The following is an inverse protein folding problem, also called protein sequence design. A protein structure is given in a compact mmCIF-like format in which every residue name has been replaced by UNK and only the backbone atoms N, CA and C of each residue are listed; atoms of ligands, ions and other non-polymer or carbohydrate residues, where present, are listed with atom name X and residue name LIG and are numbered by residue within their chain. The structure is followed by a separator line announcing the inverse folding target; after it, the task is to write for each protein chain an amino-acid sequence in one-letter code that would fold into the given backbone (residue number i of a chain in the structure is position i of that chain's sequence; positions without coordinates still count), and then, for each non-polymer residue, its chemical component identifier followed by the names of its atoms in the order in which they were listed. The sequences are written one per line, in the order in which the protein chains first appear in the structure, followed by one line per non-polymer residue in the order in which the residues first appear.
data_IF_627749561391
#
_entry.id   IF_627749561391
#
_cell.length_a   1.000
_cell.length_b   1.000
_cell.length_c   1.000
_cell.angle_alpha   90.00
_cell.angle_beta   90.00
_cell.angle_gamma   90.00
#
_symmetry.space_group_name_H-M   'P 1'
#
loop_
_entity.id
_entity.type
_entity.pdbx_description
1 polymer ?
#
# COMPACT_ATOMS: atom_id res chain seq x y z
N UNK A 1 -7.62 15.10 2.44
CA UNK A 1 -7.88 14.54 0.93
C UNK A 1 -9.67 14.06 0.72
N UNK A 2 -10.26 13.85 -0.60
CA UNK A 2 -11.58 13.59 -0.26
C UNK A 2 -11.31 12.68 -2.01
N UNK A 3 -12.33 11.76 -1.99
CA UNK A 3 -13.03 11.38 -3.16
C UNK A 3 -14.50 11.49 -3.25
N UNK A 4 -15.08 12.33 -4.00
CA UNK A 4 -16.25 12.70 -4.71
C UNK A 4 -16.87 11.92 -5.75
N UNK A 5 -17.98 11.36 -5.63
CA UNK A 5 -19.02 11.20 -6.53
C UNK A 5 -19.49 12.27 -7.31
N UNK A 6 -19.33 12.16 -9.16
CA UNK A 6 -19.54 13.00 -9.50
C UNK A 6 -20.55 13.41 -9.86
N UNK A 7 -21.67 12.28 -10.10
CA UNK A 7 -23.48 12.67 -10.55
C UNK A 7 -23.77 13.45 -9.22
N UNK A 8 -23.75 13.64 -8.20
CA UNK A 8 -24.58 14.40 -7.32
C UNK A 8 -23.51 15.03 -5.93
N UNK A 9 -22.03 15.23 -5.91
CA UNK A 9 -21.02 15.77 -5.59
C UNK A 9 -21.07 15.20 -4.16
N UNK A 10 -21.31 14.10 -3.69
CA UNK A 10 -21.54 13.50 -2.67
C UNK A 10 -19.67 13.51 -2.31
N UNK A 11 -19.55 13.43 -1.52
CA UNK A 11 -18.17 12.94 -0.78
C UNK A 11 -18.06 11.77 -0.25
N UNK A 12 -17.44 10.63 -0.66
CA UNK A 12 -17.87 9.16 -0.35
C UNK A 12 -16.89 8.77 1.03
N UNK A 13 -15.83 9.39 0.66
CA UNK A 13 -14.75 9.61 1.51
C UNK A 13 -13.78 10.92 1.69
N UNK A 14 -13.66 11.08 3.02
CA UNK A 14 -12.36 12.13 2.83
C UNK A 14 -11.42 11.44 4.36
N UNK A 15 -10.36 12.37 4.34
CA UNK A 15 -8.93 11.82 5.16
C UNK A 15 -8.25 13.11 5.19
N UNK A 16 -7.39 12.81 6.05
CA UNK A 16 -5.96 13.74 6.00
C UNK A 16 -5.59 14.31 5.12
N UNK A 17 -4.18 14.86 5.03
CA UNK A 17 -3.48 15.49 3.90
C UNK A 17 -2.05 14.11 4.48
N UNK A 18 -1.67 14.07 3.08
CA UNK A 18 0.09 13.41 3.35
C UNK A 18 0.80 14.63 2.63
N UNK A 19 2.58 14.41 2.70
CA UNK A 19 3.49 14.98 1.85
C UNK A 19 3.08 15.31 0.49
N UNK A 20 2.68 13.84 -0.20
CA UNK A 20 2.21 13.17 -1.20
C UNK A 20 1.30 12.54 -0.80
N UNK A 21 0.46 12.35 -2.30
CA UNK A 21 -0.83 11.28 -2.20
C UNK A 21 -1.27 11.27 -3.93
N UNK A 22 -1.42 9.84 -4.01
CA UNK A 22 -1.77 9.19 -5.57
C UNK A 22 -2.79 8.56 -5.33
N UNK A 23 -4.13 8.21 -6.05
CA UNK A 23 -5.25 7.81 -6.25
C UNK A 23 -5.14 6.92 -7.89
N UNK A 24 -5.50 5.62 -7.58
CA UNK A 24 -5.25 4.97 -8.56
C UNK A 24 -7.04 4.02 -8.43
N UNK A 25 -7.82 4.68 -9.74
CA UNK A 25 -9.15 3.70 -9.90
C UNK A 25 -8.61 2.15 -10.39
N UNK A 26 -10.16 1.50 -9.95
CA UNK A 26 -9.93 0.17 -10.49
C UNK A 26 -10.83 0.58 -11.77
N UNK A 27 -10.42 -0.74 -12.99
CA UNK A 27 -11.03 -0.62 -14.06
C UNK A 27 -12.40 -0.50 -14.17
N UNK A 28 -13.33 -1.23 -12.80
CA UNK A 28 -14.87 -0.55 -12.98
C UNK A 28 -15.47 0.21 -12.07
N UNK A 29 -14.54 1.14 -11.82
CA UNK A 29 -14.62 2.29 -11.03
C UNK A 29 -14.70 2.24 -9.63
N UNK A 30 -15.21 0.43 -9.21
CA UNK A 30 -16.60 0.12 -7.58
C UNK A 30 -15.21 0.31 -6.85
N UNK A 31 -13.68 0.67 -6.98
CA UNK A 31 -12.37 1.14 -6.19
C UNK A 31 -11.29 2.33 -6.25
N UNK A 32 -10.77 2.97 -5.49
CA UNK A 32 -10.04 3.82 -5.60
C UNK A 32 -8.89 3.37 -4.48
N UNK A 33 -7.67 3.23 -5.18
CA UNK A 33 -6.44 2.90 -4.05
C UNK A 33 -5.99 4.15 -3.84
N UNK A 34 -5.65 4.31 -2.67
CA UNK A 34 -5.04 5.84 -1.83
C UNK A 34 -3.38 5.18 -1.52
N UNK A 35 -2.50 6.42 -2.30
CA UNK A 35 -1.08 6.05 -1.60
C UNK A 35 -1.09 7.38 -1.09
N UNK A 36 -0.27 7.12 0.14
CA UNK A 36 0.26 8.47 1.09
C UNK A 36 1.53 8.64 1.65
N UNK A 37 2.16 9.19 1.26
CA UNK A 37 4.07 9.72 1.93
C UNK A 37 3.95 10.54 2.97
N UNK A 38 4.40 10.04 4.14
CA UNK A 38 5.25 11.13 5.15
C UNK A 38 6.49 11.22 4.98
N UNK A 39 7.43 12.04 5.80
CA UNK A 39 8.96 11.76 5.72
C UNK A 39 9.32 10.58 6.10
N UNK A 40 9.00 9.78 6.81
CA UNK A 40 9.52 8.73 7.22
C UNK A 40 8.43 7.40 7.34
N UNK A 41 7.22 7.57 6.50
CA UNK A 41 6.53 6.34 5.94
C UNK A 41 5.12 6.82 5.15
N UNK A 42 5.25 5.64 4.59
CA UNK A 42 4.20 5.83 3.32
C UNK A 42 3.06 4.47 3.41
N UNK A 43 1.54 4.97 3.39
CA UNK A 43 0.75 3.95 3.63
C UNK A 43 -0.43 3.70 2.28
N UNK A 44 -0.78 2.46 1.93
CA UNK A 44 -1.57 2.75 1.01
C UNK A 44 -3.00 1.82 1.71
N UNK A 45 -3.78 2.24 1.30
CA UNK A 45 -5.77 1.83 1.23
C UNK A 45 -6.26 1.70 0.38
N UNK A 46 -7.36 1.22 0.13
CA UNK A 46 -8.35 1.14 -1.02
C UNK A 46 -9.30 1.69 -0.16
N UNK A 47 -10.55 2.31 -0.85
CA UNK A 47 -11.70 2.73 -0.56
C UNK A 47 -12.69 1.93 -1.46
N UNK A 48 -13.73 1.55 -1.31
CA UNK A 48 -14.83 1.38 -2.19
C UNK A 48 -15.81 2.77 -2.04
N UNK A 49 -15.91 2.60 -3.25
CA UNK A 49 -16.31 4.26 -4.01
C UNK A 49 -18.06 4.06 -3.84
N UNK A 50 -18.48 2.84 -4.25
CA UNK A 50 -19.71 2.82 -3.62
C UNK A 50 -20.53 3.07 -2.32
N UNK A 51 -20.03 3.04 -1.03
CA UNK A 51 -19.77 2.51 0.41
C UNK A 51 -18.96 3.89 0.72
N UNK A 52 -17.61 4.40 0.39
CA UNK A 52 -16.96 4.57 1.26
C UNK A 52 -16.35 3.86 2.72
N UNK A 53 -16.09 3.05 2.16
CA UNK A 53 -15.72 1.83 3.07
C UNK A 53 -14.10 1.86 3.05
N UNK A 54 -13.28 2.21 3.89
CA UNK A 54 -11.70 2.12 3.91
C UNK A 54 -11.31 0.49 3.79
N UNK A 55 -10.90 -0.71 3.10
CA UNK A 55 -10.36 -1.76 2.98
C UNK A 55 -8.73 -1.41 3.06
N UNK A 56 -8.66 -1.94 4.25
CA UNK A 56 -6.86 -2.05 4.54
C UNK A 56 -6.04 -3.26 4.24
N UNK A 57 -4.95 -2.46 3.53
CA UNK A 57 -4.29 -3.59 2.74
C UNK A 57 -3.15 -4.21 3.97
N UNK A 58 -2.54 -5.06 3.46
CA UNK A 58 -1.12 -5.93 4.01
C UNK A 58 -0.43 -4.73 4.60
N UNK A 59 -0.04 -4.39 5.91
CA UNK A 59 0.89 -3.81 6.67
C UNK A 59 2.45 -4.78 6.79
N UNK A 60 3.30 -3.64 7.19
CA UNK A 60 5.06 -4.28 6.80
C UNK A 60 5.05 -5.61 8.13
N UNK A 61 4.02 -6.26 8.93
CA UNK A 61 4.22 -7.00 9.86
C UNK A 61 3.70 -8.19 9.02
N UNK A 62 2.55 -7.94 8.71
CA UNK A 62 2.08 -8.98 7.34
C UNK A 62 2.49 -9.56 6.42
N UNK A 63 3.18 -8.60 5.69
CA UNK A 63 4.65 -8.93 4.39
C UNK A 63 5.28 -9.77 4.75
N UNK A 64 6.22 -8.65 6.00
CA UNK A 64 7.60 -9.26 6.42
C UNK A 64 7.23 -10.82 6.74
N UNK A 65 6.48 -11.20 7.57
CA UNK A 65 6.03 -12.39 7.69
C UNK A 65 6.10 -13.91 6.57
N UNK A 66 5.64 -13.29 5.79
CA UNK A 66 5.86 -14.08 4.63
C UNK A 66 7.15 -14.27 3.82
N UNK A 67 8.61 -13.52 4.37
CA UNK A 67 10.03 -13.63 3.74
C UNK A 67 10.72 -13.85 4.88
N UNK A 68 12.01 -13.96 4.20
CA UNK A 68 12.57 -14.80 5.15
C UNK A 68 13.15 -13.97 5.90
N UNK A 69 14.13 -14.20 7.21
CA UNK A 69 13.74 -13.71 8.89
C UNK A 69 15.34 -12.35 8.61
N UNK A 70 16.10 -12.30 7.77
CA UNK A 70 16.99 -11.20 6.99
C UNK A 70 15.84 -10.19 6.68
N UNK A 71 14.50 -10.33 5.81
CA UNK A 71 14.07 -9.32 5.72
C UNK A 71 13.04 -8.52 6.50
N UNK A 72 13.27 -9.15 7.76
CA UNK A 72 12.58 -8.60 9.36
C UNK A 72 12.79 -6.82 9.37
N UNK A 73 11.95 -5.94 9.57
CA UNK A 73 12.43 -4.42 9.85
C UNK A 73 12.46 -4.97 11.18
N UNK A 74 13.53 -3.14 10.69
CA UNK A 74 14.28 -2.75 11.92
C UNK A 74 13.41 -2.39 12.74
N UNK A 75 13.39 -2.04 14.44
CA UNK A 75 13.14 -2.31 15.46
C UNK A 75 12.75 -0.58 15.88
N UNK A 76 13.92 0.25 15.12
CA UNK A 76 13.48 1.47 16.02
C UNK A 76 13.03 2.34 14.78
N UNK A 77 13.45 2.38 13.30
CA UNK A 77 13.47 2.81 11.90
C UNK A 77 13.45 1.97 10.52
N UNK A 78 12.02 1.65 10.77
CA UNK A 78 11.78 0.33 9.20
C UNK A 78 11.23 1.59 8.37
N UNK A 79 10.49 2.79 8.39
CA UNK A 79 10.68 3.66 7.77
C UNK A 79 9.76 3.07 6.48
N UNK A 80 8.68 2.55 6.87
CA UNK A 80 7.82 2.02 5.44
C UNK A 80 7.44 2.38 4.71
N UNK A 81 7.21 2.20 3.39
CA UNK A 81 6.40 2.75 2.49
C UNK A 81 6.01 2.05 1.60
N UNK A 82 4.56 1.83 1.55
CA UNK A 82 3.44 1.33 0.67
C UNK A 82 2.76 2.10 -0.31
N UNK A 83 2.79 1.78 -1.52
CA UNK A 83 2.33 2.38 -2.64
C UNK A 83 1.43 1.70 -3.61
N UNK A 84 0.33 1.96 -4.14
CA UNK A 84 -0.05 1.00 -5.20
C UNK A 84 0.19 1.52 -6.22
N UNK A 85 0.88 0.54 -7.42
CA UNK A 85 1.52 0.68 -8.45
C UNK A 85 0.37 0.89 -10.00
N UNK A 86 -0.20 -0.69 -9.58
CA UNK A 86 -1.40 -0.32 -10.74
C UNK A 86 -2.90 -1.49 -10.13
N UNK A 87 -3.64 -1.59 -10.64
CA UNK A 87 -4.52 -2.35 -11.11
C UNK A 87 -4.44 -3.52 -12.26
N UNK A 88 -4.27 -4.87 -11.58
CA UNK A 88 -3.67 -6.13 -12.05
C UNK A 88 -4.88 -6.70 -13.22
N UNK A 89 -6.19 -5.81 -11.80
CA UNK A 89 -7.78 -6.69 -12.60
C UNK A 89 -8.76 -5.62 -11.67
N UNK A 90 -10.02 -5.87 -12.18
CA UNK A 90 -11.00 -5.05 -10.98
C UNK A 90 -11.04 -5.39 -9.22
N UNK A 91 -10.68 -6.23 -9.23
CA UNK A 91 -10.38 -7.10 -7.80
C UNK A 91 -9.08 -6.85 -7.14
N UNK A 92 -7.71 -6.78 -8.33
CA UNK A 92 -6.03 -7.13 -7.20
C UNK A 92 -5.97 -5.94 -7.96
N UNK A 93 -4.71 -5.68 -6.47
CA UNK A 93 -4.36 -4.21 -6.78
C UNK A 93 -2.76 -4.87 -6.62
N UNK A 94 -1.72 -4.40 -6.82
CA UNK A 94 -0.13 -4.40 -7.24
C UNK A 94 0.20 -3.17 -6.29
N UNK A 95 0.82 -3.39 -5.02
CA UNK A 95 1.38 -2.81 -4.39
C UNK A 95 3.00 -2.80 -3.97
N UNK A 96 3.79 -1.67 -4.44
CA UNK A 96 5.40 -1.50 -4.22
C UNK A 96 5.44 -1.20 -2.63
N UNK A 97 6.46 -1.92 -2.13
CA UNK A 97 6.84 -1.66 -0.72
C UNK A 97 8.11 -1.56 -0.85
N UNK A 98 8.66 -0.92 0.38
CA UNK A 98 10.04 -0.81 0.67
C UNK A 98 10.17 -0.99 2.53
N UNK A 99 11.28 -0.74 3.02
CA UNK A 99 11.34 -0.41 4.25
C UNK A 99 13.06 -0.81 5.16
N UNK A 100 13.95 -0.81 5.99
CA UNK A 100 14.87 -0.58 5.95
C UNK A 100 15.26 -1.93 7.25
N UNK A 101 15.71 -2.97 6.77
CA UNK A 101 15.31 -4.17 7.38
C UNK A 101 16.42 -4.32 9.04
N UNK A 102 16.03 -5.52 9.04
CA UNK A 102 16.82 -5.93 11.01
C UNK A 102 17.89 -5.24 11.31
N UNK A 103 18.81 -4.78 10.41
CA UNK A 103 20.40 -5.02 11.25
C UNK A 103 21.03 -3.18 10.63
N UNK A 104 20.03 -2.44 9.88
CA UNK A 104 19.54 -1.22 9.47
C UNK A 104 20.58 -0.69 7.99
N UNK A 105 21.27 -1.65 7.33
CA UNK A 105 22.48 -1.54 6.47
C UNK A 105 21.68 -2.09 5.61
N UNK A 106 20.96 -2.79 5.18
CA UNK A 106 19.58 -3.32 4.41
C UNK A 106 18.34 -2.57 3.95
N UNK A 107 18.03 -2.19 2.71
CA UNK A 107 16.77 -2.22 2.27
C UNK A 107 16.10 -3.63 1.60
N UNK A 108 14.83 -3.83 2.11
CA UNK A 108 14.18 -4.74 1.54
C UNK A 108 12.52 -3.71 0.92
N UNK A 109 12.44 -4.40 -0.77
CA UNK A 109 11.56 -3.76 -1.55
C UNK A 109 11.18 -5.00 -2.26
N UNK A 110 10.00 -4.74 -2.66
CA UNK A 110 9.33 -5.57 -3.72
C UNK A 110 7.71 -5.03 -3.68
N UNK A 111 7.41 -5.75 -4.46
CA UNK A 111 5.74 -5.45 -5.16
C UNK A 111 4.91 -6.90 -4.29
N UNK A 112 3.58 -6.79 -3.67
CA UNK A 112 2.87 -7.91 -3.49
C UNK A 112 1.41 -7.36 -4.58
N UNK A 113 0.71 -8.40 -4.59
CA UNK A 113 -0.44 -8.50 -5.22
C UNK A 113 -1.55 -8.94 -3.87
N UNK A 114 -2.31 -7.99 -4.31
CA UNK A 114 -3.69 -8.12 -2.55
C UNK A 114 -4.99 -8.14 -3.75
N UNK A 115 -5.61 -9.64 -3.79
CA UNK A 115 -7.10 -9.80 -3.66
C UNK A 115 -7.92 -9.59 -3.18
N UNK A 116 -8.86 -8.28 -3.42
CA UNK A 116 -9.55 -8.07 -1.97
C UNK A 116 -10.76 -8.65 -1.79
N UNK A 117 -11.19 -9.77 -2.86
CA UNK A 117 -12.53 -10.19 -3.02
C UNK A 117 -12.29 -11.81 -1.69
N UNK A 118 -10.96 -12.00 -2.17
CA UNK A 118 -10.16 -13.18 -0.96
C UNK A 118 -9.63 -12.45 -0.08
N UNK A 119 -9.24 -10.73 0.38
CA UNK A 119 -8.61 -10.58 1.48
C UNK A 119 -6.82 -11.10 1.04
N UNK A 120 -6.66 -11.38 0.66
CA UNK A 120 -5.29 -12.15 0.54
C UNK A 120 -4.12 -11.77 -0.04
N UNK A 121 -3.15 -11.70 -0.27
CA UNK A 121 -1.75 -11.76 -0.77
C UNK A 121 -1.98 -12.87 -1.66
N UNK A 122 -2.00 -12.62 -2.92
CA UNK A 122 -1.90 -13.53 -3.81
C UNK A 122 -0.60 -14.16 -4.50
N UNK A 123 0.58 -12.65 -4.36
CA UNK A 123 1.81 -13.01 -5.12
C UNK A 123 2.69 -12.14 -4.10
N UNK A 124 3.82 -12.17 -3.77
CA UNK A 124 4.49 -11.59 -3.09
C UNK A 124 5.93 -11.73 -3.62
N UNK A 125 6.80 -10.62 -4.20
CA UNK A 125 8.23 -11.03 -4.86
C UNK A 125 8.85 -9.78 -4.14
N UNK A 126 10.12 -10.32 -3.27
CA UNK A 126 10.60 -9.33 -2.44
C UNK A 126 12.43 -9.33 -3.08
N UNK A 127 12.81 -8.39 -3.01
CA UNK A 127 14.71 -8.16 -2.89
C UNK A 127 15.17 -8.14 -1.77
N UNK A 128 16.32 -8.11 -1.02
CA UNK A 128 17.01 -7.58 -0.37
C UNK A 128 18.15 -6.92 -0.79
N UNK A 129 18.49 -5.92 -0.76
CA UNK A 129 19.98 -4.82 -1.13
C UNK A 129 20.67 -4.15 -0.31
N UNK A 130 22.14 -3.85 -0.40
CA UNK A 130 22.67 -2.75 0.51
C UNK A 130 21.66 -1.40 0.02
N UNK A 131 21.56 -0.73 1.24
CA UNK A 131 20.66 0.97 1.22
C UNK A 131 21.77 1.38 0.70
N UNK A 132 20.68 2.22 -0.35
CA UNK A 132 22.25 3.31 -1.47
C UNK A 132 22.72 4.02 -0.41
N UNK A 133 23.64 4.09 0.22
CA UNK A 133 24.31 5.08 1.26
C UNK A 133 24.63 7.03 0.81
#
# INVERSE_FOLDING_TARGET
MRVIRKSDGTTVWNGDGYYSAEFIWSGDSKYVAVSGEARTWGACFIVDAETGQVIKLPDINIVSAQLHVESQPADNRPDPIFKAVEWVNDTTICVDYRWIAKEGEKAVSGTYEYDIISGNIVSNTSKISDSPG
#
